data_IF_950505845917
#
_entry.id   IF_950505845917
#
_cell.length_a   1.000
_cell.length_b   1.000
_cell.length_c   1.000
_cell.angle_alpha   90.00
_cell.angle_beta   90.00
_cell.angle_gamma   90.00
#
_symmetry.space_group_name_H-M   'P 1'
#
loop_
_entity.id
_entity.type
_entity.pdbx_description
1 polymer ?
#
# COMPACT_ATOMS: atom_id res chain seq x y z
N UNK A 1 -18.88 42.29 -0.62
CA UNK A 1 -17.76 41.32 -0.44
C UNK A 1 -19.00 40.49 0.01
N UNK A 2 -19.38 40.29 1.46
CA UNK A 2 -20.36 39.32 1.80
C UNK A 2 -21.21 39.12 1.12
N UNK A 3 -22.26 39.60 0.88
CA UNK A 3 -23.17 39.14 -0.03
C UNK A 3 -23.13 38.53 -1.14
N UNK A 4 -21.89 38.40 -1.81
CA UNK A 4 -21.24 37.62 -3.27
C UNK A 4 -20.99 36.51 -2.85
N UNK A 5 -20.31 36.10 -1.33
CA UNK A 5 -20.20 35.17 -1.17
C UNK A 5 -21.04 34.12 -0.70
N UNK A 6 -22.24 34.80 -0.11
CA UNK A 6 -23.55 34.09 0.23
C UNK A 6 -24.69 33.43 -1.55
N UNK A 7 -23.90 34.12 -2.27
CA UNK A 7 -24.52 33.81 -3.80
C UNK A 7 -24.04 32.56 -4.37
N UNK A 8 -22.94 32.18 -3.96
CA UNK A 8 -22.59 30.90 -4.17
C UNK A 8 -22.13 30.06 -3.41
N UNK A 9 -23.07 29.86 -2.16
CA UNK A 9 -23.04 29.10 -1.23
C UNK A 9 -25.17 27.84 -1.20
N UNK A 10 -25.64 29.26 -2.18
CA UNK A 10 -27.13 28.58 -2.55
C UNK A 10 -27.38 27.91 -3.91
N UNK A 11 -26.95 26.86 -3.55
CA UNK A 11 -27.67 25.89 -4.53
C UNK A 11 -28.49 24.64 -4.02
N UNK A 12 -28.78 25.01 -2.64
CA UNK A 12 -29.80 23.95 -1.62
C UNK A 12 -31.36 24.68 -1.68
N UNK A 13 -31.81 24.61 -3.15
CA UNK A 13 -33.28 24.79 -3.05
C UNK A 13 -33.52 23.51 -2.56
N UNK A 14 -34.77 23.71 -1.42
CA UNK A 14 -35.41 22.45 -1.52
C UNK A 14 -36.22 21.78 -1.92
N UNK A 15 -36.13 20.67 -2.72
CA UNK A 15 -37.33 20.39 -3.33
C UNK A 15 -37.03 19.48 -4.57
N UNK A 16 -35.25 19.72 -4.91
CA UNK A 16 -34.50 18.16 -6.05
C UNK A 16 -34.66 16.82 -5.07
N UNK A 17 -35.71 16.21 -5.83
CA UNK A 17 -35.68 15.08 -5.76
C UNK A 17 -34.51 14.48 -6.01
N UNK A 18 -33.61 13.51 -4.99
CA UNK A 18 -31.98 12.59 -5.29
C UNK A 18 -32.94 11.76 -6.50
N UNK A 19 -32.64 12.48 -7.41
CA UNK A 19 -32.45 11.82 -9.03
C UNK A 19 -31.52 11.09 -8.60
N UNK A 20 -31.84 9.37 -8.99
CA UNK A 20 -30.81 8.50 -8.77
C UNK A 20 -29.29 8.49 -9.25
N UNK A 21 -28.74 8.71 -8.72
CA UNK A 21 -26.87 8.82 -8.67
C UNK A 21 -27.00 8.26 -9.70
N UNK A 22 -26.00 8.71 -10.93
CA UNK A 22 -25.19 7.94 -11.95
C UNK A 22 -23.99 7.44 -11.81
N UNK A 23 -24.16 6.16 -11.40
CA UNK A 23 -23.00 5.77 -11.06
C UNK A 23 -21.76 5.44 -11.93
N UNK A 24 -21.12 6.03 -11.73
CA UNK A 24 -19.66 6.32 -12.79
C UNK A 24 -19.17 4.73 -13.35
N UNK A 25 -19.50 3.89 -12.62
CA UNK A 25 -18.75 2.45 -12.40
C UNK A 25 -19.80 1.36 -12.31
N UNK A 26 -19.35 0.30 -13.05
CA UNK A 26 -20.74 -0.93 -13.10
C UNK A 26 -20.09 -1.45 -12.32
N UNK A 27 -21.38 -2.22 -12.00
CA UNK A 27 -21.37 -3.28 -10.43
C UNK A 27 -19.48 -4.37 -10.54
N UNK A 28 -19.90 -4.52 -11.82
CA UNK A 28 -18.37 -5.37 -12.11
C UNK A 28 -17.12 -5.09 -11.42
N UNK A 29 -17.12 -4.01 -12.23
CA UNK A 29 -15.57 -3.02 -11.83
C UNK A 29 -15.39 -3.03 -10.09
N UNK A 30 -16.83 -3.17 -9.52
CA UNK A 30 -16.64 -2.28 -8.13
C UNK A 30 -16.51 -4.01 -7.42
N UNK A 31 -17.10 -4.85 -8.12
CA UNK A 31 -16.89 -6.28 -7.54
C UNK A 31 -15.53 -6.69 -7.79
N UNK A 32 -15.15 -6.63 -9.32
CA UNK A 32 -13.35 -6.92 -8.83
C UNK A 32 -12.28 -5.76 -7.98
N UNK A 33 -12.43 -4.28 -8.07
CA UNK A 33 -12.12 -3.67 -7.19
C UNK A 33 -11.89 -4.22 -5.53
N UNK A 34 -13.16 -4.68 -5.38
CA UNK A 34 -13.20 -5.55 -3.91
C UNK A 34 -12.29 -6.73 -3.65
N UNK A 35 -12.84 -7.73 -4.71
CA UNK A 35 -12.07 -9.12 -4.67
C UNK A 35 -10.53 -8.72 -4.59
N UNK A 36 -10.05 -7.87 -5.23
CA UNK A 36 -8.87 -7.03 -5.71
C UNK A 36 -8.08 -6.58 -3.91
N UNK A 37 -9.02 -5.60 -3.80
CA UNK A 37 -8.36 -5.28 -1.95
C UNK A 37 -8.57 -6.04 -0.67
N UNK A 38 -9.67 -7.57 -1.27
CA UNK A 38 -9.53 -8.86 -0.59
C UNK A 38 -8.06 -9.47 -0.49
N UNK A 39 -7.94 -9.68 -1.59
CA UNK A 39 -6.70 -10.35 -1.72
C UNK A 39 -5.37 -9.97 -1.33
N UNK A 40 -5.10 -8.50 -1.40
CA UNK A 40 -4.28 -7.44 -1.29
C UNK A 40 -3.95 -8.09 0.20
N UNK A 41 -4.91 -7.38 0.95
CA UNK A 41 -4.79 -7.65 2.70
C UNK A 41 -5.00 -8.72 3.15
N UNK A 42 -5.51 -9.62 2.59
CA UNK A 42 -5.30 -11.21 3.34
C UNK A 42 -3.67 -11.71 2.95
N UNK A 43 -3.02 -11.65 1.62
CA UNK A 43 -1.46 -11.66 1.32
C UNK A 43 -0.78 -10.80 2.27
N UNK A 44 -1.41 -9.89 2.75
CA UNK A 44 -0.13 -8.37 3.00
C UNK A 44 -0.22 -9.21 4.52
N UNK A 45 -1.49 -9.49 5.18
CA UNK A 45 -1.32 -10.24 6.81
C UNK A 45 -0.62 -11.50 6.49
N UNK A 46 -0.64 -11.97 5.97
CA UNK A 46 -0.48 -13.83 6.04
C UNK A 46 1.24 -13.66 6.21
N UNK A 47 1.42 -12.77 4.67
CA UNK A 47 3.33 -12.95 4.30
C UNK A 47 3.68 -12.40 5.97
N UNK A 48 3.32 -10.72 6.16
CA UNK A 48 4.12 -10.01 7.63
C UNK A 48 3.84 -10.65 8.80
N UNK A 49 2.59 -11.85 8.74
CA UNK A 49 2.66 -12.73 10.37
C UNK A 49 3.53 -13.98 9.69
N UNK A 50 3.42 -14.38 8.78
CA UNK A 50 4.91 -15.44 8.75
C UNK A 50 5.97 -14.64 8.73
N UNK A 51 6.53 -13.67 8.28
CA UNK A 51 7.80 -12.90 8.14
C UNK A 51 8.23 -12.84 9.67
N UNK A 52 7.13 -12.07 10.81
CA UNK A 52 7.53 -12.47 12.08
C UNK A 52 7.95 -13.83 12.53
N UNK A 53 6.83 -14.44 11.95
CA UNK A 53 7.29 -15.94 13.05
C UNK A 53 8.45 -16.78 12.53
N UNK A 54 8.78 -16.27 11.01
CA UNK A 54 10.00 -16.61 10.30
C UNK A 54 11.23 -16.33 10.91
N UNK A 55 11.42 -15.01 11.60
CA UNK A 55 12.69 -14.42 11.77
C UNK A 55 12.75 -14.46 13.15
N UNK A 56 11.97 -14.97 14.24
CA UNK A 56 11.65 -15.47 15.37
C UNK A 56 11.80 -17.04 15.68
N UNK A 57 11.24 -17.92 14.84
CA UNK A 57 11.44 -19.07 15.25
C UNK A 57 12.29 -19.80 14.65
N UNK A 58 12.30 -19.28 13.35
CA UNK A 58 13.19 -20.24 12.05
C UNK A 58 14.36 -19.94 12.04
N UNK A 59 14.96 -18.34 12.13
CA UNK A 59 16.18 -17.85 11.91
C UNK A 59 16.59 -17.74 13.24
N UNK A 60 15.97 -17.56 14.27
CA UNK A 60 15.71 -17.84 16.07
C UNK A 60 16.68 -15.60 16.01
N UNK A 61 16.03 -14.72 15.55
CA UNK A 61 16.61 -13.63 15.95
C UNK A 61 16.51 -13.08 17.01
N UNK A 62 17.31 -12.57 18.32
CA UNK A 62 17.19 -11.82 19.23
C UNK A 62 15.68 -11.38 19.51
N UNK A 63 14.42 -10.82 20.28
CA UNK A 63 13.61 -10.34 20.52
C UNK A 63 14.23 -8.55 20.11
N UNK A 64 15.08 -8.34 20.69
CA UNK A 64 15.53 -7.13 20.73
C UNK A 64 15.49 -6.57 19.46
N UNK A 65 16.41 -7.65 18.25
CA UNK A 65 17.03 -7.08 17.11
C UNK A 65 15.70 -7.34 16.20
N UNK A 66 14.66 -8.09 16.46
CA UNK A 66 13.40 -8.09 15.94
C UNK A 66 12.68 -6.82 16.06
N UNK A 67 12.52 -5.99 17.20
CA UNK A 67 11.94 -5.14 18.07
C UNK A 67 12.67 -3.41 16.99
N UNK A 68 13.86 -3.76 16.39
CA UNK A 68 14.77 -2.43 15.98
C UNK A 68 14.09 -2.59 14.62
N UNK A 69 14.23 -3.68 14.21
CA UNK A 69 14.04 -4.08 12.89
C UNK A 69 12.37 -3.36 12.11
N UNK A 70 11.50 -4.02 13.48
CA UNK A 70 10.27 -3.60 12.77
C UNK A 70 9.86 -1.91 12.89
N UNK A 71 10.60 -1.05 13.91
CA UNK A 71 10.61 0.43 14.20
C UNK A 71 11.22 1.03 13.11
N UNK A 72 12.35 0.45 12.95
CA UNK A 72 12.98 1.20 11.62
C UNK A 72 12.38 0.98 10.41
N UNK A 73 11.43 -0.08 10.19
CA UNK A 73 10.81 -0.41 8.97
C UNK A 73 9.56 0.48 8.83
N UNK A 74 9.18 0.71 10.30
CA UNK A 74 7.54 1.54 10.34
C UNK A 74 7.95 2.60 10.01
N UNK A 75 9.09 3.31 11.02
CA UNK A 75 9.52 5.22 10.61
C UNK A 75 9.84 5.17 9.04
N UNK A 76 10.57 3.82 8.58
CA UNK A 76 10.66 4.55 6.80
C UNK A 76 9.47 4.11 5.59
N UNK A 77 8.76 3.53 6.46
CA UNK A 77 7.02 3.48 5.72
C UNK A 77 6.27 4.89 5.43
N UNK A 78 6.51 5.75 7.04
CA UNK A 78 6.03 6.89 7.28
C UNK A 78 6.66 8.24 6.33
N UNK A 79 8.48 7.31 5.75
CA UNK A 79 8.83 8.23 5.16
C UNK A 79 8.20 8.01 3.76
N UNK A 80 8.25 6.77 3.11
CA UNK A 80 8.26 6.26 2.25
C UNK A 80 6.40 6.53 1.44
N UNK A 81 5.50 6.12 2.47
CA UNK A 81 4.17 6.44 1.70
C UNK A 81 3.93 7.85 0.98
N UNK A 82 3.97 8.93 1.78
CA UNK A 82 4.69 10.51 1.27
C UNK A 82 4.74 10.67 -0.60
N UNK A 83 6.25 9.98 -0.24
CA UNK A 83 6.90 9.92 -1.64
C UNK A 83 6.37 9.49 -2.32
N UNK A 84 5.64 8.17 -2.43
CA UNK A 84 5.32 6.90 -3.30
C UNK A 84 4.03 7.53 -3.73
N UNK A 85 2.96 8.15 -2.92
CA UNK A 85 2.35 8.77 -3.09
C UNK A 85 2.47 10.26 -4.23
N UNK A 86 3.38 11.41 -4.56
CA UNK A 86 3.72 11.96 -5.15
C UNK A 86 3.89 11.26 -6.03
N UNK A 87 5.10 10.06 -6.48
CA UNK A 87 5.38 9.38 -7.59
C UNK A 87 4.21 9.05 -8.33
N UNK A 88 3.44 8.27 -7.83
CA UNK A 88 1.68 8.00 -8.04
C UNK A 88 0.75 9.17 -9.20
N UNK A 89 1.04 10.14 -7.99
CA UNK A 89 0.31 11.51 -8.66
C UNK A 89 1.26 12.41 -10.06
N UNK A 90 2.01 11.67 -10.29
CA UNK A 90 3.17 12.75 -10.87
C UNK A 90 3.06 11.72 -12.32
N UNK A 91 2.84 10.29 -12.19
CA UNK A 91 2.29 9.45 -13.35
C UNK A 91 1.62 9.52 -14.68
N UNK A 92 2.28 10.04 -15.72
CA UNK A 92 1.09 9.78 -16.89
C UNK A 92 1.76 8.90 -17.63
N UNK A 93 1.46 7.92 -17.98
CA UNK A 93 0.87 6.58 -18.71
C UNK A 93 -0.26 6.42 -19.98
N UNK A 94 -0.02 5.68 -20.58
CA UNK A 94 -1.22 5.52 -21.56
C UNK A 94 -2.41 4.65 -21.22
N UNK A 95 -1.79 3.91 -19.91
CA UNK A 95 -2.76 2.91 -19.11
C UNK A 95 -3.66 3.74 -18.13
N UNK A 96 -3.20 4.84 -17.54
CA UNK A 96 -3.03 5.82 -16.55
C UNK A 96 -2.37 5.47 -15.56
N UNK A 97 -2.78 6.07 -14.23
CA UNK A 97 -1.79 6.30 -13.32
C UNK A 97 -1.77 5.26 -12.43
N UNK A 98 -2.43 4.30 -11.86
CA UNK A 98 -2.40 3.56 -11.02
C UNK A 98 -2.28 2.06 -11.59
N UNK A 99 -2.62 1.60 -13.08
CA UNK A 99 -2.58 0.59 -13.64
C UNK A 99 -1.46 -0.12 -14.35
N UNK A 100 -0.10 0.74 -14.42
CA UNK A 100 0.75 -0.12 -14.24
C UNK A 100 1.82 -0.59 -13.19
N UNK A 101 2.16 -0.02 -12.42
CA UNK A 101 1.74 0.16 -10.75
C UNK A 101 1.13 -1.58 -10.09
N UNK A 102 0.03 -1.63 -10.91
CA UNK A 102 -0.56 -2.96 -10.28
C UNK A 102 -0.60 -4.13 -10.45
N UNK A 103 -0.15 -3.44 -12.70
CA UNK A 103 0.54 -5.05 -13.07
C UNK A 103 1.68 -5.68 -13.29
N UNK A 104 2.93 -4.49 -12.50
CA UNK A 104 4.20 -5.03 -12.80
C UNK A 104 4.86 -5.73 -11.33
N UNK A 105 4.22 -4.77 -10.37
CA UNK A 105 4.99 -4.91 -9.06
C UNK A 105 4.31 -6.32 -8.49
N UNK A 106 3.35 -6.72 -8.24
CA UNK A 106 3.38 -8.03 -7.51
C UNK A 106 3.93 -9.08 -7.94
N UNK A 107 4.56 -8.97 -9.47
CA UNK A 107 5.59 -10.20 -9.76
C UNK A 107 6.80 -9.62 -8.70
N UNK A 108 7.37 -8.62 -8.61
CA UNK A 108 8.52 -8.01 -7.94
C UNK A 108 8.60 -8.57 -6.59
N UNK A 109 6.86 -7.87 -5.89
CA UNK A 109 6.89 -8.55 -4.41
C UNK A 109 7.22 -9.89 -4.46
N UNK A 110 6.35 -11.23 -4.95
CA UNK A 110 6.57 -11.94 -5.20
C UNK A 110 8.16 -12.52 -5.30
N UNK A 111 9.14 -12.05 -6.42
CA UNK A 111 10.30 -12.54 -5.80
C UNK A 111 10.93 -11.86 -4.55
N UNK A 112 11.36 -10.71 -4.34
CA UNK A 112 11.24 -10.10 -3.22
C UNK A 112 11.06 -10.65 -1.74
N UNK A 113 9.58 -11.69 -1.86
CA UNK A 113 9.10 -12.37 -0.28
C UNK A 113 10.36 -13.79 -0.42
N UNK A 114 10.35 -14.59 -1.64
CA UNK A 114 11.28 -15.74 -1.81
C UNK A 114 12.35 -15.28 -1.34
N UNK A 115 13.19 -13.99 -1.46
CA UNK A 115 14.37 -13.33 -1.20
C UNK A 115 14.44 -13.31 0.28
N UNK A 116 13.24 -12.73 0.44
CA UNK A 116 13.61 -12.63 2.46
C UNK A 116 13.21 -14.19 2.76
N UNK A 117 12.91 -15.01 2.52
CA UNK A 117 12.59 -16.35 3.27
C UNK A 117 14.17 -17.36 3.07
N UNK A 118 15.07 -16.62 2.30
CA UNK A 118 16.14 -16.96 1.92
C UNK A 118 17.09 -16.54 3.26
N UNK A 119 17.51 -16.71 4.44
CA UNK A 119 18.76 -16.29 5.25
C UNK A 119 18.96 -17.41 6.05
N UNK A 120 20.32 -17.48 6.56
CA UNK A 120 21.03 -18.01 7.44
C UNK A 120 20.03 -18.15 9.05
N UNK A 121 20.37 -19.16 9.86
CA UNK A 121 20.25 -19.55 11.00
C UNK A 121 21.25 -18.89 12.11
N UNK A 122 20.44 -17.86 12.80
CA UNK A 122 21.49 -16.91 13.34
C UNK A 122 21.93 -17.62 14.43
N UNK A 123 21.17 -19.02 15.53
CA UNK A 123 21.47 -19.52 16.56
C UNK A 123 22.95 -20.25 16.35
N UNK A 124 22.99 -20.98 14.77
CA UNK A 124 24.09 -21.57 14.19
C UNK A 124 25.01 -20.74 13.62
N UNK A 125 25.24 -19.68 14.14
CA UNK A 125 26.25 -18.84 13.58
C UNK A 125 27.39 -19.02 14.71
N UNK A 126 28.70 -19.32 13.67
CA UNK A 126 29.82 -19.54 14.69
C UNK A 126 30.62 -18.16 14.87
N UNK A 127 30.44 -17.32 13.95
CA UNK A 127 30.81 -15.73 14.20
C UNK A 127 30.17 -14.71 14.35
N UNK A 128 30.75 -13.52 14.99
CA UNK A 128 29.88 -12.16 15.60
C UNK A 128 29.60 -11.65 13.58
N UNK A 129 30.56 -11.66 12.72
CA UNK A 129 30.26 -11.08 11.67
C UNK A 129 28.98 -11.92 11.01
N UNK A 130 29.24 -13.36 11.32
CA UNK A 130 27.96 -13.57 10.25
C UNK A 130 26.41 -13.48 11.26
N UNK A 131 26.53 -13.43 12.42
CA UNK A 131 25.10 -13.24 12.88
C UNK A 131 25.00 -11.34 12.50
N UNK A 132 25.62 -10.93 12.12
CA UNK A 132 25.09 -9.46 11.77
C UNK A 132 24.63 -9.11 10.48
N UNK A 133 25.55 -10.27 9.85
CA UNK A 133 25.03 -10.47 8.46
C UNK A 133 23.59 -10.46 7.97
N UNK A 134 22.81 -11.64 9.24
CA UNK A 134 22.28 -12.25 8.60
C UNK A 134 21.01 -11.20 9.23
N UNK A 135 21.36 -9.93 10.73
CA UNK A 135 20.41 -9.45 10.88
C UNK A 135 20.36 -8.96 10.21
N UNK A 136 21.65 -8.06 9.31
CA UNK A 136 21.34 -6.98 7.92
C UNK A 136 20.14 -7.31 7.03
N UNK A 137 20.55 -8.93 6.93
CA UNK A 137 19.55 -8.82 5.53
C UNK A 137 18.46 -8.92 6.06
N UNK A 138 17.93 -9.65 6.98
CA UNK A 138 16.73 -9.74 7.53
C UNK A 138 16.45 -8.17 7.20
N UNK A 139 16.93 -7.41 8.02
CA UNK A 139 16.35 -5.95 7.99
C UNK A 139 16.39 -5.21 6.42
N UNK A 140 17.44 -5.69 5.87
CA UNK A 140 17.21 -5.04 4.40
C UNK A 140 15.80 -5.41 3.25
N UNK A 141 16.07 -6.86 3.66
CA UNK A 141 14.90 -7.61 2.84
C UNK A 141 13.42 -7.46 3.55
N UNK A 142 13.65 -7.61 5.26
CA UNK A 142 12.26 -6.44 5.24
C UNK A 142 11.78 -5.27 4.59
N UNK A 143 12.56 -4.27 4.93
CA UNK A 143 12.36 -3.20 4.88
C UNK A 143 12.06 -3.14 3.04
N UNK A 144 12.51 -3.40 2.20
CA UNK A 144 12.50 -3.73 0.66
C UNK A 144 11.08 -4.05 0.32
N UNK A 145 10.77 -5.32 0.76
CA UNK A 145 9.67 -6.24 1.02
C UNK A 145 8.14 -5.05 1.25
N UNK A 146 8.53 -4.23 2.72
CA UNK A 146 7.68 -3.11 2.61
C UNK A 146 7.17 -2.01 1.73
N UNK A 147 8.39 -1.71 0.64
CA UNK A 147 8.57 -0.70 0.21
C UNK A 147 7.87 -1.03 -1.13
N UNK A 148 8.46 -1.97 -1.64
CA UNK A 148 7.97 -2.75 -2.78
C UNK A 148 6.02 -2.63 -2.88
N UNK A 149 5.55 -3.03 -1.85
CA UNK A 149 4.19 -3.47 -1.20
C UNK A 149 3.38 -1.83 -1.29
N UNK A 150 3.92 -1.16 -0.41
CA UNK A 150 3.75 0.42 -0.75
C UNK A 150 3.40 0.66 -2.06
N UNK A 151 4.36 0.29 -2.89
CA UNK A 151 4.29 0.62 -4.32
C UNK A 151 2.99 0.49 -5.10
N UNK A 152 2.24 -0.94 -4.15
CA UNK A 152 1.03 -1.34 -4.96
C UNK A 152 -0.36 -0.71 -4.21
N UNK A 153 0.07 -0.92 -2.87
CA UNK A 153 -0.76 -0.35 -2.65
C UNK A 153 -1.68 1.00 -2.35
N UNK A 154 -0.80 2.18 -2.31
CA UNK A 154 -1.03 3.57 -2.97
C UNK A 154 -1.85 3.42 -3.79
N UNK A 155 -1.58 3.05 -4.78
CA UNK A 155 -2.41 3.33 -6.40
C UNK A 155 -3.88 2.59 -5.93
N UNK A 156 -3.68 1.52 -5.65
CA UNK A 156 -5.01 0.82 -5.18
C UNK A 156 -6.00 1.55 -4.48
N UNK A 157 -5.41 1.84 -3.30
CA UNK A 157 -6.53 2.93 -2.54
C UNK A 157 -6.77 4.47 -3.31
N UNK A 158 -5.70 4.81 -4.12
CA UNK A 158 -5.95 6.12 -5.19
C UNK A 158 -7.00 5.75 -5.49
N UNK A 159 -7.72 4.38 -6.07
CA UNK A 159 -8.65 4.05 -7.18
C UNK A 159 -9.99 3.87 -6.79
N UNK A 160 -9.69 4.24 -5.10
CA UNK A 160 -11.17 4.19 -4.15
C UNK A 160 -11.12 5.66 -4.20
N UNK A 161 -10.65 7.18 -4.05
CA UNK A 161 -10.60 8.44 -4.32
C UNK A 161 -11.12 8.75 -5.83
N UNK A 162 -10.39 8.09 -6.65
CA UNK A 162 -10.80 8.69 -8.03
C UNK A 162 -12.58 7.84 -8.48
N UNK A 163 -12.56 6.81 -7.88
CA UNK A 163 -14.36 6.28 -8.01
C UNK A 163 -14.90 7.55 -7.18
N UNK A 164 -14.83 7.89 -5.95
CA UNK A 164 -15.68 8.57 -5.10
C UNK A 164 -15.44 9.90 -5.78
N UNK A 165 -14.50 10.83 -6.53
CA UNK A 165 -14.23 12.00 -6.72
C UNK A 165 -15.46 12.04 -7.78
N UNK A 166 -15.29 10.46 -8.88
CA UNK A 166 -16.47 10.89 -9.88
C UNK A 166 -17.52 11.25 -9.56
N UNK A 167 -18.33 10.76 -8.14
CA UNK A 167 -19.60 11.11 -7.95
C UNK A 167 -19.63 12.41 -7.46
N UNK A 168 -18.27 12.71 -7.24
CA UNK A 168 -18.55 14.40 -6.48
C UNK A 168 -18.78 15.41 -8.28
N UNK A 169 -17.61 15.51 -8.88
CA UNK A 169 -17.45 16.21 -10.11
C UNK A 169 -18.68 15.83 -11.26
N UNK A 170 -19.08 14.90 -11.19
CA UNK A 170 -20.91 14.49 -12.15
C UNK A 170 -21.50 15.67 -11.23
N UNK A 171 -21.85 15.92 -10.10
CA UNK A 171 -23.31 16.73 -9.47
C UNK A 171 -22.48 18.51 -9.85
N UNK A 172 -21.39 18.71 -10.09
CA UNK A 172 -20.73 20.38 -10.44
C UNK A 172 -20.15 20.62 -11.66
N UNK A 173 -21.00 19.58 -12.66
CA UNK A 173 -20.81 20.63 -13.92
C UNK A 173 -22.26 20.41 -14.60
#
# INVERSE_FOLDING_TARGET
IYTLYQKRLSPFSKGEKFMGEKRTYTGKELGGYLVGMFGQNLIYNIVATGLYFYFQNVICLPAMALGWIMTIARIWDAINDPMMGTIVDKTKTKWGKCRPYLIIFPGIIGVITILTFINGNYATASSTAQKVLIVAWAAISYIAWGMCFTVCDIPLWGITSLMTCLLYTSDAA
#
